data_IF_564162064066
#
_entry.id   IF_564162064066
#
_cell.length_a   1.000
_cell.length_b   1.000
_cell.length_c   1.000
_cell.angle_alpha   90.00
_cell.angle_beta   90.00
_cell.angle_gamma   90.00
#
_symmetry.space_group_name_H-M   'P 1'
#
loop_
_entity.id
_entity.type
_entity.pdbx_description
1 polymer ?
#
# COMPACT_ATOMS: atom_id res chain seq x y z
N UNK A 1 -24.94 20.02 -8.69
CA UNK A 1 -23.93 18.86 -8.64
C UNK A 1 -22.77 18.84 -9.89
N UNK A 2 -21.92 19.01 -8.64
CA UNK A 2 -20.45 19.38 -9.44
C UNK A 2 -19.83 18.33 -10.08
N UNK A 3 -19.50 18.49 -11.27
CA UNK A 3 -19.07 17.41 -12.13
C UNK A 3 -17.58 16.90 -11.80
N UNK A 4 -16.90 16.06 -11.34
CA UNK A 4 -16.21 15.70 -11.20
C UNK A 4 -15.11 16.02 -12.18
N UNK A 5 -14.25 17.28 -13.00
CA UNK A 5 -13.43 17.42 -13.91
C UNK A 5 -12.77 16.11 -14.41
N UNK A 6 -12.60 14.88 -14.12
CA UNK A 6 -11.74 13.87 -14.36
C UNK A 6 -13.05 12.39 -13.68
N UNK A 7 -12.87 11.66 -14.82
CA UNK A 7 -13.52 10.33 -14.87
C UNK A 7 -12.80 9.14 -13.86
N UNK A 8 -13.56 8.65 -13.26
CA UNK A 8 -12.99 7.41 -12.32
C UNK A 8 -11.93 6.86 -12.82
N UNK A 9 -11.75 6.22 -13.98
CA UNK A 9 -11.03 5.44 -14.80
C UNK A 9 -9.91 5.84 -15.06
N UNK A 10 -9.81 6.89 -15.52
CA UNK A 10 -8.43 8.49 -15.43
C UNK A 10 -8.05 8.10 -14.05
N UNK A 11 -8.59 8.77 -12.96
CA UNK A 11 -7.77 8.30 -11.80
C UNK A 11 -7.51 7.15 -10.99
N UNK A 12 -8.03 6.10 -11.29
CA UNK A 12 -7.92 4.93 -11.44
C UNK A 12 -6.19 4.27 -12.05
N UNK A 13 -6.65 4.87 -13.21
CA UNK A 13 -5.49 4.32 -14.02
C UNK A 13 -3.44 5.25 -13.56
N UNK A 14 -3.92 5.88 -12.97
CA UNK A 14 -2.74 6.74 -12.00
C UNK A 14 -2.24 6.28 -11.92
N UNK A 15 -0.78 5.62 -11.57
CA UNK A 15 0.19 4.83 -10.75
C UNK A 15 1.17 5.52 -11.22
N UNK A 16 2.14 6.94 -10.63
CA UNK A 16 3.33 7.71 -10.42
C UNK A 16 3.70 7.14 -9.25
N UNK A 17 4.61 7.05 -9.22
CA UNK A 17 5.83 6.27 -8.03
C UNK A 17 5.41 6.44 -6.96
N UNK A 18 4.92 7.64 -6.11
CA UNK A 18 4.26 7.73 -4.77
C UNK A 18 2.99 7.24 -4.27
N UNK A 19 2.32 6.40 -5.42
CA UNK A 19 1.27 6.04 -5.39
C UNK A 19 0.87 4.39 -5.97
N UNK A 20 0.71 3.43 -5.31
CA UNK A 20 0.74 1.90 -6.13
C UNK A 20 -0.70 2.11 -6.94
N UNK A 21 -0.96 1.01 -7.82
CA UNK A 21 -1.70 0.75 -8.57
C UNK A 21 -3.48 0.70 -7.38
N UNK A 22 -3.94 1.16 -8.56
CA UNK A 22 -5.37 1.35 -7.76
C UNK A 22 -6.51 -0.13 -7.28
N UNK A 23 -5.88 -1.28 -7.69
CA UNK A 23 -5.92 -2.83 -7.11
C UNK A 23 -4.57 -2.92 -7.22
N UNK A 24 -4.51 -3.68 -6.05
CA UNK A 24 -3.82 -4.87 -5.86
C UNK A 24 -4.33 -6.01 -5.83
N UNK A 25 -3.59 -6.60 -6.76
CA UNK A 25 -4.01 -8.40 -6.69
C UNK A 25 -2.90 -8.96 -6.11
N UNK A 26 -3.36 -9.71 -5.09
CA UNK A 26 -2.03 -10.51 -4.45
C UNK A 26 -3.08 -12.03 -4.56
N UNK A 27 -1.82 -13.01 -4.63
CA UNK A 27 -2.28 -14.69 -4.49
C UNK A 27 -1.96 -14.90 -3.05
N UNK A 28 -2.62 -15.70 -2.52
CA UNK A 28 -2.04 -16.31 -1.06
C UNK A 28 -0.43 -17.15 -0.89
N UNK A 29 -0.07 -16.95 0.27
CA UNK A 29 1.19 -16.69 0.26
C UNK A 29 2.33 -16.30 -1.05
N UNK A 30 1.77 -14.98 -1.58
CA UNK A 30 3.12 -14.68 -2.50
C UNK A 30 3.67 -13.46 -1.43
N UNK A 31 4.88 -13.54 -1.74
CA UNK A 31 6.00 -12.54 -1.18
C UNK A 31 5.35 -10.97 -1.44
N UNK A 32 5.64 -10.32 -0.45
CA UNK A 32 5.10 -8.59 -0.56
C UNK A 32 6.54 -8.37 -0.39
N UNK A 33 6.60 -6.81 0.03
CA UNK A 33 7.74 -5.76 0.18
C UNK A 33 6.93 -4.36 0.90
N UNK A 34 7.48 -3.91 1.68
CA UNK A 34 7.07 -2.82 2.23
C UNK A 34 7.29 -1.64 1.43
N UNK A 35 7.11 -0.71 0.52
CA UNK A 35 7.64 0.28 0.34
C UNK A 35 7.84 1.64 1.28
N UNK A 36 7.40 1.25 2.73
CA UNK A 36 7.51 2.60 3.62
C UNK A 36 7.53 1.75 4.31
N UNK A 37 8.02 2.89 5.86
CA UNK A 37 8.59 2.96 7.22
C UNK A 37 6.96 2.52 7.35
N UNK A 38 6.33 2.00 8.83
CA UNK A 38 5.35 1.56 9.21
C UNK A 38 4.82 1.88 10.54
N UNK A 39 6.62 0.53 11.51
CA UNK A 39 6.73 0.83 12.36
C UNK A 39 8.01 0.04 12.03
N UNK A 40 9.18 1.15 12.45
CA UNK A 40 10.51 0.57 12.13
C UNK A 40 11.35 0.05 13.39
N UNK A 41 10.10 0.30 14.58
CA UNK A 41 10.74 -0.72 15.96
C UNK A 41 10.52 -2.17 16.29
N UNK A 42 9.42 -2.20 15.27
CA UNK A 42 9.05 -3.83 15.05
C UNK A 42 9.65 -4.60 13.77
N UNK A 43 10.57 -3.49 13.00
CA UNK A 43 11.13 -4.66 11.70
C UNK A 43 10.17 -4.26 10.42
N UNK A 44 9.16 -3.11 10.37
CA UNK A 44 7.96 -3.04 9.68
C UNK A 44 8.29 -1.72 8.62
N UNK A 45 9.75 -2.04 8.13
CA UNK A 45 10.51 -0.83 7.46
C UNK A 45 10.70 -1.02 6.01
N UNK A 46 10.74 0.32 4.72
CA UNK A 46 10.70 -0.33 3.69
C UNK A 46 11.65 -1.18 3.49
N UNK A 47 11.55 -1.39 2.23
CA UNK A 47 12.17 -3.12 1.89
C UNK A 47 12.25 -4.13 3.03
N UNK A 48 11.22 -4.41 3.77
CA UNK A 48 10.90 -5.36 4.64
C UNK A 48 10.12 -6.44 4.02
N UNK A 49 10.57 -7.86 3.78
CA UNK A 49 9.74 -8.73 2.83
C UNK A 49 8.75 -9.61 3.83
N UNK A 50 7.58 -9.64 3.18
CA UNK A 50 6.50 -10.31 3.98
C UNK A 50 5.83 -11.52 3.27
N UNK A 51 5.16 -11.92 4.14
CA UNK A 51 4.51 -13.44 3.31
C UNK A 51 3.14 -12.91 3.23
N UNK A 52 2.15 -13.11 2.15
CA UNK A 52 0.72 -12.96 2.25
C UNK A 52 0.11 -14.39 3.32
N UNK A 53 -0.73 -14.15 3.98
CA UNK A 53 -1.39 -15.02 4.67
C UNK A 53 -3.25 -14.56 4.75
N UNK A 54 -3.35 -13.75 4.02
CA UNK A 54 -4.98 -13.16 4.46
C UNK A 54 -5.36 -11.62 4.50
N UNK A 55 -6.48 -11.55 3.78
CA UNK A 55 -7.08 -10.47 4.24
C UNK A 55 -8.53 -10.44 5.20
N UNK A 56 -7.99 -9.38 6.14
CA UNK A 56 -9.36 -9.05 7.26
C UNK A 56 -10.24 -7.63 6.55
N UNK A 57 -11.26 -7.55 7.20
CA UNK A 57 -12.37 -6.04 6.63
C UNK A 57 -11.20 -5.12 6.49
N UNK A 58 -10.22 -4.88 6.44
CA UNK A 58 -9.31 -3.48 6.80
C UNK A 58 -8.23 -3.43 7.00
N UNK A 59 -7.99 -4.71 7.33
CA UNK A 59 -6.40 -5.26 8.06
C UNK A 59 -5.33 -6.25 6.87
N UNK A 60 -4.43 -6.11 6.36
CA UNK A 60 -3.85 -7.20 5.55
C UNK A 60 -2.66 -8.21 6.86
N UNK A 61 -3.25 -9.61 6.76
CA UNK A 61 -2.69 -10.66 7.66
C UNK A 61 -1.13 -10.79 6.84
N UNK A 62 0.21 -10.96 7.32
CA UNK A 62 1.00 -11.27 6.55
C UNK A 62 2.24 -11.67 8.31
N UNK A 63 3.11 -12.34 7.19
CA UNK A 63 4.44 -12.99 8.29
C UNK A 63 5.58 -12.08 7.71
N UNK A 64 6.00 -11.89 8.55
CA UNK A 64 7.26 -11.03 8.40
C UNK A 64 8.61 -12.49 8.04
N UNK A 65 9.43 -12.25 7.23
CA UNK A 65 10.07 -13.32 6.17
C UNK A 65 11.54 -12.68 6.40
N UNK A 66 11.91 -10.99 6.86
CA UNK A 66 13.15 -11.52 6.81
C UNK A 66 13.45 -10.19 8.03
N UNK A 67 14.93 -9.80 8.48
CA UNK A 67 15.29 -9.37 9.69
C UNK A 67 15.18 -9.81 11.11
N UNK A 68 15.00 -9.10 12.11
CA UNK A 68 15.15 -9.81 13.69
C UNK A 68 14.02 -10.43 13.85
N UNK A 69 12.74 -9.74 13.08
CA UNK A 69 11.35 -10.39 13.62
C UNK A 69 11.07 -11.16 12.54
N UNK A 70 11.51 -11.85 11.40
CA UNK A 70 11.30 -12.88 10.82
C UNK A 70 10.63 -14.17 11.80
N UNK A 71 9.09 -14.56 11.22
CA UNK A 71 8.68 -15.54 11.36
C UNK A 71 7.23 -15.17 12.77
N UNK A 72 7.60 -13.37 12.43
CA UNK A 72 6.42 -12.95 13.45
C UNK A 72 4.89 -12.35 12.43
N UNK A 73 4.16 -12.88 12.79
CA UNK A 73 2.70 -11.90 13.01
C UNK A 73 2.68 -10.36 12.49
N UNK A 74 2.24 -10.15 11.36
CA UNK A 74 1.51 -8.43 11.40
C UNK A 74 0.43 -8.41 10.57
N UNK A 75 -0.59 -7.35 11.57
CA UNK A 75 -1.49 -6.95 11.14
C UNK A 75 -1.22 -5.30 10.05
N UNK A 76 -1.11 -5.20 8.90
CA UNK A 76 -1.30 -3.97 8.35
C UNK A 76 -2.32 -3.59 7.69
N UNK A 77 -2.62 -2.21 8.53
CA UNK A 77 -4.21 -1.57 7.87
C UNK A 77 -3.83 -1.13 6.97
N UNK A 78 -5.26 -0.81 5.75
CA UNK A 78 -5.11 -0.01 4.71
C UNK A 78 -4.52 1.44 4.99
N UNK A 79 -3.49 1.75 4.73
CA UNK A 79 -3.22 3.21 4.82
C UNK A 79 -3.72 3.96 3.27
N UNK A 80 -4.13 5.26 3.80
CA UNK A 80 -4.77 6.45 2.95
C UNK A 80 -3.32 6.65 2.30
N UNK A 81 -3.40 6.86 0.81
CA UNK A 81 -1.73 7.82 0.61
C UNK A 81 -2.39 8.65 -0.93
N UNK A 82 -1.77 9.70 -0.58
CA UNK A 82 -2.19 11.04 -1.06
C UNK A 82 -0.68 11.27 -2.19
N UNK A 83 -0.89 11.68 -3.21
CA UNK A 83 0.12 12.62 -3.77
C UNK A 83 0.39 13.70 -3.04
N UNK A 84 1.86 13.76 -3.38
CA UNK A 84 2.67 14.99 -2.34
C UNK A 84 2.45 15.85 -3.80
N UNK A 85 2.72 17.72 -3.84
CA UNK A 85 2.49 18.28 -4.91
C UNK A 85 3.53 18.33 -5.69
N UNK A 86 4.67 17.56 -5.62
CA UNK A 86 5.47 17.41 -6.73
C UNK A 86 5.31 16.36 -7.56
N UNK A 87 4.03 15.44 -7.76
CA UNK A 87 3.00 14.98 -8.46
C UNK A 87 3.31 15.10 -9.80
N UNK A 88 3.25 16.49 -9.86
CA UNK A 88 3.02 16.96 -11.37
C UNK A 88 1.34 17.12 -11.99
N UNK A 89 0.71 16.27 -10.97
CA UNK A 89 -0.81 16.67 -10.94
C UNK A 89 -1.54 18.03 -10.47
N UNK A 90 -2.56 18.33 -11.43
CA UNK A 90 -3.35 19.55 -11.12
C UNK A 90 -4.19 19.13 -10.06
N UNK A 91 -3.96 18.11 -9.46
CA UNK A 91 -4.82 17.88 -7.78
C UNK A 91 -4.20 17.02 -6.81
N UNK A 92 -4.43 16.50 -5.76
CA UNK A 92 -4.26 15.66 -5.15
C UNK A 92 -5.29 14.41 -4.59
N UNK A 93 -4.30 13.30 -5.72
CA UNK A 93 -4.86 12.27 -5.43
C UNK A 93 -4.83 11.31 -3.99
N UNK A 94 -6.22 11.03 -3.57
CA UNK A 94 -5.86 10.24 -2.41
C UNK A 94 -6.55 8.47 -2.98
N UNK A 95 -5.78 7.95 -2.73
CA UNK A 95 -5.85 6.53 -2.83
C UNK A 95 -6.34 5.82 -0.94
N UNK A 96 -7.83 5.13 -1.21
CA UNK A 96 -8.36 4.40 0.15
C UNK A 96 -7.92 2.92 -0.22
#
# INVERSE_FOLDING_TARGET
MTILPYQQEFLNSISQGSIPPHILKVKNSAPLMLLRNIDPRYGLCNGTRLLYCGLFKNMLDVEIVTGSNAGKRAFLPKIKLKTNRSAGLPFVLSRK
#
